data_IF_949663337328
#
_entry.id   IF_949663337328
#
_cell.length_a   1.000
_cell.length_b   1.000
_cell.length_c   1.000
_cell.angle_alpha   90.00
_cell.angle_beta   90.00
_cell.angle_gamma   90.00
#
_symmetry.space_group_name_H-M   'P 1'
#
loop_
_entity.id
_entity.type
_entity.pdbx_description
1 polymer ?
#
# COMPACT_ATOMS: atom_id res chain seq x y z
N UNK A 1 11.39 14.51 -33.43
CA UNK A 1 11.27 15.35 -32.42
C UNK A 1 9.72 14.96 -31.22
N UNK A 2 9.45 13.72 -31.29
CA UNK A 2 8.31 14.15 -30.44
C UNK A 2 8.16 15.50 -28.93
N UNK A 3 7.28 15.94 -28.92
CA UNK A 3 7.22 16.28 -27.99
C UNK A 3 7.30 16.13 -26.51
N UNK A 4 8.16 16.09 -25.90
CA UNK A 4 7.82 15.96 -24.20
C UNK A 4 6.75 16.31 -23.56
N UNK A 5 5.63 16.22 -24.03
CA UNK A 5 4.56 16.76 -22.90
C UNK A 5 4.46 16.59 -21.70
N UNK A 6 5.72 17.57 -21.18
CA UNK A 6 5.68 18.07 -19.67
C UNK A 6 4.53 17.79 -19.13
N UNK A 7 4.01 16.69 -18.34
CA UNK A 7 3.09 16.77 -17.27
C UNK A 7 3.53 17.27 -15.98
N UNK A 8 2.27 18.48 -15.97
CA UNK A 8 2.56 19.26 -14.73
C UNK A 8 1.80 18.29 -13.94
N UNK A 9 2.08 18.27 -12.63
CA UNK A 9 1.44 17.74 -11.29
C UNK A 9 0.78 18.63 -11.02
N UNK A 10 -0.75 17.93 -10.58
CA UNK A 10 -1.73 19.09 -10.08
C UNK A 10 -1.44 19.55 -9.03
N UNK A 11 -2.36 20.81 -9.50
CA UNK A 11 -2.17 22.30 -8.40
C UNK A 11 -3.27 21.84 -7.39
N UNK A 12 -2.76 22.20 -6.41
CA UNK A 12 -3.41 21.81 -4.87
C UNK A 12 -4.95 22.56 -4.68
N UNK A 13 -4.46 23.80 -4.95
CA UNK A 13 -5.86 24.40 -5.33
C UNK A 13 -7.12 24.19 -6.29
N UNK A 14 -6.52 24.12 -7.42
CA UNK A 14 -7.32 22.88 -8.40
C UNK A 14 -8.42 21.86 -8.18
N UNK A 15 -7.30 21.18 -7.24
CA UNK A 15 -7.61 19.91 -6.75
C UNK A 15 -8.75 20.42 -5.44
N UNK A 16 -8.15 20.54 -4.93
CA UNK A 16 -9.37 21.42 -4.01
C UNK A 16 -10.61 22.00 -4.40
N UNK A 17 -10.74 22.92 -4.96
CA UNK A 17 -11.46 23.56 -6.17
C UNK A 17 -12.99 22.57 -7.13
N UNK A 18 -12.13 21.43 -7.79
CA UNK A 18 -12.33 20.71 -8.15
C UNK A 18 -13.22 19.85 -7.45
N UNK A 19 -12.66 19.17 -6.47
CA UNK A 19 -13.27 18.26 -5.04
C UNK A 19 -14.28 19.36 -4.48
N UNK A 20 -14.82 20.14 -4.45
CA UNK A 20 -15.50 21.09 -3.63
C UNK A 20 -16.33 21.47 -4.74
N UNK A 21 -16.01 21.51 -6.18
CA UNK A 21 -17.23 22.09 -7.06
C UNK A 21 -18.12 19.93 -7.38
N UNK A 22 -17.26 19.04 -7.26
CA UNK A 22 -18.05 17.80 -7.18
C UNK A 22 -18.80 17.32 -6.23
N UNK A 23 -18.30 17.93 -4.82
CA UNK A 23 -18.98 17.97 -3.40
C UNK A 23 -18.46 16.45 -2.75
N UNK A 24 -17.24 16.28 -3.16
CA UNK A 24 -16.34 15.20 -2.79
C UNK A 24 -15.41 15.44 -1.66
N UNK A 25 -15.31 16.80 -1.34
CA UNK A 25 -14.45 17.07 -0.67
C UNK A 25 -14.99 17.41 0.87
N UNK A 26 -14.67 16.64 1.67
CA UNK A 26 -15.71 17.25 3.04
C UNK A 26 -14.32 17.62 4.27
N UNK A 27 -14.70 18.79 4.49
CA UNK A 27 -13.59 18.97 5.80
C UNK A 27 -14.46 18.04 7.27
N UNK A 28 -13.66 17.00 7.59
CA UNK A 28 -14.32 16.57 8.93
C UNK A 28 -13.43 17.88 9.84
N UNK A 29 -14.49 17.66 10.84
CA UNK A 29 -13.81 18.67 12.25
C UNK A 29 -12.78 18.02 12.89
N UNK A 30 -12.05 18.52 12.92
CA UNK A 30 -11.07 17.57 14.35
C UNK A 30 -11.62 17.10 15.61
N UNK A 31 -11.62 16.23 15.17
CA UNK A 31 -11.67 15.25 16.77
C UNK A 31 -11.14 14.25 16.78
N UNK A 32 -10.22 14.35 17.91
CA UNK A 32 -9.13 13.46 18.33
C UNK A 32 -9.17 12.83 19.52
N UNK A 33 -11.24 12.42 19.46
CA UNK A 33 -11.61 11.35 20.41
C UNK A 33 -11.71 10.17 19.18
N UNK A 34 -11.37 10.58 17.79
CA UNK A 34 -11.53 9.29 16.69
C UNK A 34 -10.42 9.67 15.79
N UNK A 35 -9.95 8.71 15.37
CA UNK A 35 -8.93 8.23 14.56
C UNK A 35 -9.33 7.54 13.48
N UNK A 36 -9.28 7.90 12.05
CA UNK A 36 -9.47 6.67 10.86
C UNK A 36 -8.29 6.29 10.66
N UNK A 37 -8.38 5.00 9.93
CA UNK A 37 -7.22 4.55 9.39
C UNK A 37 -7.53 4.48 7.99
N UNK A 38 -6.82 4.25 7.54
CA UNK A 38 -6.99 3.17 5.68
C UNK A 38 -5.78 2.90 5.39
N UNK A 39 -6.03 1.91 4.60
CA UNK A 39 -5.45 0.53 3.85
C UNK A 39 -5.98 0.57 2.49
N UNK A 40 -4.70 -0.19 1.67
CA UNK A 40 -4.87 -0.80 0.15
C UNK A 40 -4.90 -2.26 0.65
N UNK A 41 -6.07 -3.09 -0.68
CA UNK A 41 -5.47 -5.17 -0.37
C UNK A 41 -4.04 -5.08 -0.95
N UNK A 42 -3.12 -5.18 0.09
CA UNK A 42 -1.78 -5.22 0.17
C UNK A 42 -1.46 -6.02 0.96
N UNK A 43 -0.42 -7.13 1.24
CA UNK A 43 0.80 -7.51 2.37
C UNK A 43 1.21 -6.45 3.00
N UNK A 44 0.14 -6.34 4.21
CA UNK A 44 0.73 -5.94 5.26
C UNK A 44 0.02 -6.07 6.76
N UNK A 45 0.66 -5.95 7.77
CA UNK A 45 0.26 -5.99 9.25
C UNK A 45 -1.47 -4.90 9.45
N UNK A 46 -1.74 -4.08 8.24
CA UNK A 46 -2.89 -3.55 8.92
C UNK A 46 -3.78 -4.69 8.15
N UNK A 47 -3.59 -5.01 7.05
CA UNK A 47 -4.65 -5.76 6.30
C UNK A 47 -4.94 -6.85 7.47
N UNK A 48 -3.67 -8.16 8.29
CA UNK A 48 -3.98 -8.97 8.79
C UNK A 48 -4.76 -8.47 10.16
N UNK A 49 -4.52 -7.09 10.74
CA UNK A 49 -4.93 -6.43 11.94
C UNK A 49 -6.77 -5.70 11.72
N UNK A 50 -7.17 -5.85 10.53
CA UNK A 50 -8.61 -6.02 9.90
C UNK A 50 -9.28 -7.51 10.65
N UNK A 51 -8.79 -8.36 10.70
CA UNK A 51 -9.42 -9.31 11.35
C UNK A 51 -9.38 -10.10 12.57
N UNK A 52 -8.10 -9.13 13.23
CA UNK A 52 -7.26 -9.62 14.61
C UNK A 52 -8.21 -8.50 15.15
N UNK A 53 -8.39 -7.47 15.11
CA UNK A 53 -8.53 -6.21 15.69
C UNK A 53 -7.75 -5.38 16.69
N UNK A 54 -6.42 -6.21 16.70
CA UNK A 54 -5.63 -5.81 17.98
C UNK A 54 -5.38 -4.52 18.05
N UNK A 55 -4.58 -3.62 17.24
CA UNK A 55 -4.77 -1.70 17.29
C UNK A 55 -6.09 -1.44 17.43
N UNK A 56 -7.27 -1.60 17.17
CA UNK A 56 -8.61 -1.28 17.60
C UNK A 56 -8.70 -1.43 19.39
N UNK A 57 -7.90 -2.38 20.11
CA UNK A 57 -8.13 -2.94 21.42
C UNK A 57 -6.46 -2.29 21.56
N UNK A 58 -6.02 -1.49 21.28
CA UNK A 58 -5.11 -0.66 21.57
C UNK A 58 -5.38 0.53 21.67
N UNK A 59 -6.51 1.26 20.62
CA UNK A 59 -6.76 2.68 20.85
C UNK A 59 -8.07 2.74 21.71
N UNK A 60 -8.89 1.27 21.95
CA UNK A 60 -9.69 1.40 23.44
C UNK A 60 -8.86 1.43 24.85
N UNK A 61 -8.01 1.26 25.02
CA UNK A 61 -7.38 2.01 26.22
C UNK A 61 -6.97 2.85 26.29
N UNK A 62 -6.83 3.90 25.58
CA UNK A 62 -6.43 5.35 25.18
C UNK A 62 -7.87 6.32 25.64
N UNK A 63 -9.03 5.53 25.50
CA UNK A 63 -10.07 5.98 25.06
C UNK A 63 -10.67 6.84 23.57
N UNK A 64 -9.91 6.68 22.98
CA UNK A 64 -9.75 6.41 21.27
C UNK A 64 -10.99 5.93 20.42
N UNK A 65 -11.74 6.43 19.97
CA UNK A 65 -12.09 5.31 18.47
C UNK A 65 -11.57 5.55 17.27
N UNK A 66 -11.50 3.93 17.20
CA UNK A 66 -10.34 3.66 15.84
C UNK A 66 -11.27 3.25 14.63
N UNK A 67 -11.25 3.60 14.06
CA UNK A 67 -12.32 3.19 12.99
C UNK A 67 -12.10 3.07 10.89
N UNK A 68 -12.55 2.35 10.49
CA UNK A 68 -12.06 2.27 8.73
C UNK A 68 -12.41 3.47 8.36
N UNK A 69 -11.86 3.97 7.24
CA UNK A 69 -12.08 5.14 7.20
C UNK A 69 -13.65 4.71 5.81
N UNK A 70 -13.59 3.34 5.19
CA UNK A 70 -14.61 3.01 4.61
C UNK A 70 -16.20 2.77 5.01
N UNK A 71 -15.92 2.77 6.65
CA UNK A 71 -17.22 2.59 7.12
C UNK A 71 -18.20 3.73 7.46
N UNK A 72 -17.42 4.52 7.21
CA UNK A 72 -17.98 6.40 7.14
C UNK A 72 -18.21 6.60 5.82
N UNK A 73 -19.31 7.28 5.57
CA UNK A 73 -19.80 7.40 3.92
C UNK A 73 -19.67 9.03 3.90
N UNK A 74 -19.67 9.81 4.92
CA UNK A 74 -19.57 11.33 4.90
C UNK A 74 -18.23 11.73 5.02
N UNK A 75 -17.25 10.66 5.30
CA UNK A 75 -15.78 11.29 4.63
C UNK A 75 -15.31 10.70 3.55
N UNK A 76 -16.21 10.36 2.51
CA UNK A 76 -15.74 9.69 1.23
C UNK A 76 -14.58 8.82 1.29
N UNK A 77 -13.74 8.66 0.00
CA UNK A 77 -12.88 7.65 0.10
C UNK A 77 -11.19 8.39 -0.55
N UNK A 78 -11.69 9.92 -0.41
CA UNK A 78 -10.68 10.95 -1.13
C UNK A 78 -9.50 10.91 0.33
N UNK A 79 -9.59 11.32 1.24
CA UNK A 79 -9.01 11.15 2.34
C UNK A 79 -7.69 10.40 2.17
N UNK A 80 -7.98 8.70 1.58
CA UNK A 80 -7.19 8.05 1.30
C UNK A 80 -6.04 8.62 0.54
N UNK A 81 -6.14 9.13 -0.81
CA UNK A 81 -5.43 9.90 -2.03
C UNK A 81 -4.73 11.26 -1.44
N UNK A 82 -5.40 11.97 -0.87
CA UNK A 82 -4.95 13.32 -0.30
C UNK A 82 -5.00 13.72 1.15
N UNK A 83 -5.14 12.75 1.66
CA UNK A 83 -4.91 12.92 3.59
C UNK A 83 -6.07 14.46 3.96
N UNK A 84 -6.67 14.76 3.49
CA UNK A 84 -7.85 15.66 4.03
C UNK A 84 -8.36 15.86 5.33
N UNK A 85 -8.31 14.82 6.16
CA UNK A 85 -8.53 14.77 7.63
C UNK A 85 -6.91 14.57 8.26
N UNK A 86 -7.16 16.01 9.13
CA UNK A 86 -6.40 15.59 10.05
C UNK A 86 -6.01 14.36 11.27
N UNK A 87 -7.05 13.87 10.85
CA UNK A 87 -7.07 12.47 12.51
C UNK A 87 -6.67 11.06 11.66
N UNK A 88 -6.30 10.69 10.10
CA UNK A 88 -6.18 10.17 9.26
C UNK A 88 -4.60 9.30 9.78
N UNK A 89 -4.74 8.03 10.02
CA UNK A 89 -3.49 7.43 9.33
C UNK A 89 -3.85 6.47 8.24
N UNK A 90 -2.83 6.82 7.58
CA UNK A 90 -3.12 6.01 6.03
C UNK A 90 -1.48 4.81 5.81
N UNK A 91 -1.94 3.66 5.56
CA UNK A 91 -0.92 2.58 5.57
C UNK A 91 -1.39 1.98 3.82
N UNK A 92 -0.69 2.21 2.87
CA UNK A 92 -0.83 2.01 1.67
C UNK A 92 0.17 2.29 0.39
N UNK A 93 -0.03 1.91 -0.77
CA UNK A 93 1.17 2.21 -2.22
C UNK A 93 1.58 3.46 -1.57
N UNK A 94 2.84 3.84 -2.67
CA UNK A 94 3.68 4.39 -2.61
C UNK A 94 4.04 5.84 -2.85
N UNK A 95 2.93 5.61 -4.12
CA UNK A 95 2.64 7.04 -4.81
C UNK A 95 1.83 8.17 -4.48
N UNK A 96 0.08 7.86 -3.61
CA UNK A 96 -0.71 8.88 -3.58
C UNK A 96 0.48 9.36 -2.26
N UNK A 97 1.15 8.56 -1.13
CA UNK A 97 1.17 9.60 0.11
C UNK A 97 2.53 10.70 -0.08
N UNK A 98 3.29 10.14 -1.54
CA UNK A 98 4.97 10.95 -1.93
C UNK A 98 4.23 12.23 -2.27
N UNK A 99 2.89 12.27 -3.53
CA UNK A 99 2.31 13.02 -4.03
C UNK A 99 1.55 13.83 -2.77
N UNK A 100 1.01 13.64 -1.56
CA UNK A 100 0.54 14.24 -0.30
C UNK A 100 1.94 14.92 -0.19
N UNK A 101 3.36 14.73 0.11
CA UNK A 101 3.71 15.28 0.83
C UNK A 101 4.39 16.05 0.09
N UNK A 102 4.63 16.05 -1.20
CA UNK A 102 5.50 16.79 -2.16
C UNK A 102 4.71 18.22 -2.60
N UNK A 103 3.00 17.97 -2.90
CA UNK A 103 2.35 18.68 -3.26
C UNK A 103 1.35 19.53 -2.74
N UNK A 104 0.75 18.36 -1.99
CA UNK A 104 -0.42 18.75 -1.02
C UNK A 104 -0.48 19.34 0.33
N UNK A 105 -0.11 18.68 1.14
CA UNK A 105 0.16 19.35 2.48
C UNK A 105 1.44 18.22 3.34
N UNK A 106 2.66 18.50 4.13
CA UNK A 106 3.40 18.79 5.01
C UNK A 106 2.28 16.96 5.48
N UNK A 107 3.22 15.95 5.60
CA UNK A 107 2.94 14.74 6.01
C UNK A 107 3.74 14.18 6.58
N UNK A 108 4.05 13.12 8.04
CA UNK A 108 5.15 12.44 8.08
C UNK A 108 5.12 10.72 8.19
N UNK A 109 6.34 10.56 7.48
CA UNK A 109 6.47 8.56 7.09
C UNK A 109 6.78 8.68 8.66
N UNK A 110 5.75 6.92 8.81
CA UNK A 110 6.16 6.79 10.15
C UNK A 110 6.64 5.21 9.60
N UNK A 111 7.05 4.92 9.03
CA UNK A 111 7.07 3.47 8.61
C UNK A 111 6.90 2.66 7.25
N UNK A 112 7.52 2.45 6.59
CA UNK A 112 7.35 1.12 5.23
C UNK A 112 7.38 -0.47 5.32
N UNK A 113 6.42 -1.02 4.46
CA UNK A 113 6.69 -2.27 4.47
C UNK A 113 8.43 -2.76 3.99
N UNK A 114 8.29 -4.28 4.30
CA UNK A 114 9.70 -4.38 3.23
C UNK A 114 9.28 -4.69 2.56
N UNK A 115 10.55 -4.48 1.24
CA UNK A 115 10.08 -4.48 0.00
C UNK A 115 10.02 -6.44 -0.44
N UNK A 116 9.18 -7.04 -1.31
CA UNK A 116 8.93 -7.85 -0.90
C UNK A 116 9.32 -8.03 -2.76
N UNK A 117 9.78 -9.20 -3.36
CA UNK A 117 10.39 -9.67 -4.37
C UNK A 117 9.16 -10.26 -5.36
N UNK A 118 8.22 -8.90 -5.81
CA UNK A 118 7.19 -9.04 -6.22
C UNK A 118 7.21 -8.48 -7.86
N UNK A 119 8.41 -8.46 -8.48
CA UNK A 119 8.41 -7.34 -10.32
C UNK A 119 7.61 -7.72 -10.60
N UNK A 120 6.94 -6.31 -11.64
CA UNK A 120 6.27 -6.66 -12.95
C UNK A 120 6.58 -7.40 -14.05
N UNK A 121 5.64 -7.57 -14.85
CA UNK A 121 6.34 -8.78 -15.52
C UNK A 121 5.57 -8.19 -17.21
N UNK A 122 6.09 -8.12 -18.19
CA UNK A 122 5.74 -7.68 -20.01
C UNK A 122 5.34 -9.05 -19.88
N UNK A 123 3.89 -8.65 -20.78
CA UNK A 123 3.30 -9.42 -21.14
C UNK A 123 2.49 -9.28 -22.45
N UNK A 124 2.47 -10.83 -23.47
CA UNK A 124 2.32 -10.39 -24.44
C UNK A 124 1.31 -11.83 -25.21
N UNK A 125 0.81 -11.60 -26.20
CA UNK A 125 -0.60 -12.28 -26.53
C UNK A 125 0.90 -14.06 -26.57
N UNK A 126 -0.45 -15.05 -26.60
CA UNK A 126 0.42 -16.27 -26.73
C UNK A 126 0.93 -16.44 -27.82
N UNK A 127 0.21 -16.39 -28.95
CA UNK A 127 0.16 -16.94 -30.25
C UNK A 127 0.86 -15.60 -31.03
N UNK A 128 1.74 -14.81 -30.21
CA UNK A 128 2.71 -13.98 -31.31
C UNK A 128 3.95 -14.27 -31.07
N UNK A 129 4.89 -14.38 -32.14
CA UNK A 129 6.14 -14.75 -32.10
C UNK A 129 7.38 -12.94 -31.55
N UNK A 130 6.68 -13.20 -30.21
CA UNK A 130 7.63 -12.09 -29.14
C UNK A 130 7.87 -12.79 -27.86
N UNK A 131 9.31 -12.90 -27.93
CA UNK A 131 9.64 -14.18 -26.86
C UNK A 131 10.54 -13.25 -25.90
N UNK A 132 11.21 -12.23 -26.09
CA UNK A 132 11.63 -11.22 -25.50
C UNK A 132 11.83 -9.58 -25.85
N UNK A 133 12.28 -9.04 -24.44
CA UNK A 133 11.92 -7.09 -24.98
C UNK A 133 12.68 -6.61 -26.62
N UNK A 134 13.54 -7.09 -26.86
CA UNK A 134 13.71 -6.92 -28.53
C UNK A 134 13.29 -7.21 -29.01
N UNK A 135 12.18 -8.28 -29.36
CA UNK A 135 10.66 -8.17 -30.46
C UNK A 135 10.01 -7.25 -29.88
N UNK A 136 10.14 -6.31 -28.90
CA UNK A 136 8.75 -4.70 -28.91
C UNK A 136 9.51 -4.12 -29.67
N UNK A 137 10.83 -3.73 -30.67
CA UNK A 137 10.67 -2.97 -31.48
C UNK A 137 9.79 -2.18 -32.50
N UNK A 138 9.83 -1.32 -32.43
CA UNK A 138 8.49 -0.55 -33.44
C UNK A 138 7.13 -0.95 -32.98
N UNK A 139 6.95 -2.03 -31.84
CA UNK A 139 5.93 -2.32 -31.41
C UNK A 139 5.08 -1.94 -30.04
N UNK A 140 3.55 -1.59 -29.77
CA UNK A 140 2.59 -0.81 -29.60
C UNK A 140 2.66 -1.99 -27.81
N UNK A 141 3.07 -0.66 -26.94
CA UNK A 141 2.98 -1.42 -25.69
C UNK A 141 1.81 -0.40 -24.95
N UNK A 142 0.68 -0.80 -24.33
CA UNK A 142 -0.38 -0.06 -23.42
C UNK A 142 0.26 0.72 -22.26
N UNK A 143 -0.41 1.66 -22.00
CA UNK A 143 -0.22 2.24 -20.58
C UNK A 143 -1.55 3.16 -20.55
N UNK A 144 -1.80 2.77 -19.00
CA UNK A 144 -3.41 3.35 -18.33
C UNK A 144 -3.40 4.29 -18.00
N UNK A 145 -4.19 5.29 -17.88
CA UNK A 145 -4.06 7.07 -17.56
C UNK A 145 -5.02 7.30 -17.34
N UNK A 146 -5.06 7.61 -15.61
CA UNK A 146 -6.38 7.99 -14.98
C UNK A 146 -7.11 8.80 -15.51
N UNK A 147 -8.46 9.62 -15.94
CA UNK A 147 -9.26 10.17 -15.68
C UNK A 147 -9.56 11.15 -14.61
N UNK A 148 -9.12 10.48 -13.50
CA UNK A 148 -9.68 11.22 -12.06
C UNK A 148 -8.02 12.56 -11.99
N UNK A 149 -8.68 13.52 -11.43
CA UNK A 149 -7.91 14.98 -11.50
C UNK A 149 -7.89 15.03 -9.83
N UNK A 150 -7.80 14.34 -9.05
CA UNK A 150 -7.91 14.90 -7.57
C UNK A 150 -6.80 14.30 -7.19
N UNK A 151 -6.95 12.80 -7.60
CA UNK A 151 -5.46 12.00 -7.13
C UNK A 151 -4.60 11.64 -8.38
N UNK A 152 -3.32 11.53 -7.74
CA UNK A 152 -2.43 10.94 -8.48
C UNK A 152 -3.12 9.76 -9.11
N UNK A 153 -2.34 9.89 -10.22
CA UNK A 153 -2.55 8.53 -11.06
C UNK A 153 -1.44 7.67 -11.17
N UNK A 154 -1.71 6.93 -9.73
CA UNK A 154 -0.91 5.89 -9.01
C UNK A 154 -1.11 4.45 -9.92
N UNK A 155 -1.76 4.56 -10.86
CA UNK A 155 -1.69 3.26 -11.65
C UNK A 155 -1.33 2.86 -12.52
N UNK A 156 -1.07 4.48 -13.68
CA UNK A 156 -0.12 4.96 -14.49
C UNK A 156 1.17 4.82 -14.34
N UNK A 157 1.43 5.82 -12.60
CA UNK A 157 3.13 6.32 -12.73
C UNK A 157 3.73 4.64 -12.66
N UNK A 158 2.89 3.71 -11.64
CA UNK A 158 3.89 2.27 -12.04
C UNK A 158 3.28 1.69 -13.24
N UNK A 159 3.09 1.43 -13.85
CA UNK A 159 3.35 0.87 -15.68
C UNK A 159 4.05 1.60 -15.96
N UNK A 160 4.58 3.06 -16.12
CA UNK A 160 5.42 3.84 -16.70
C UNK A 160 6.64 3.71 -16.58
N UNK A 161 6.99 3.29 -15.13
CA UNK A 161 7.68 2.81 -14.34
C UNK A 161 8.26 1.92 -14.81
N UNK A 162 7.12 0.71 -14.83
CA UNK A 162 7.84 -0.87 -15.27
C UNK A 162 8.30 -0.78 -16.24
N UNK A 163 7.81 -0.22 -17.20
CA UNK A 163 7.99 -0.25 -18.73
C UNK A 163 9.20 0.65 -19.03
N UNK A 164 9.48 1.59 -18.48
CA UNK A 164 10.57 1.65 -18.57
C UNK A 164 12.43 1.17 -18.25
N UNK A 165 12.06 0.76 -16.93
CA UNK A 165 13.25 0.23 -16.31
C UNK A 165 12.84 -1.26 -17.20
N UNK A 166 12.41 -2.16 -17.34
CA UNK A 166 12.65 -3.48 -18.56
C UNK A 166 13.22 -3.00 -20.05
N UNK A 167 12.63 -1.41 -20.96
CA UNK A 167 13.19 -1.48 -21.74
C UNK A 167 14.72 -1.03 -21.45
N UNK A 168 15.00 -0.65 -20.58
CA UNK A 168 16.28 -0.02 -19.88
C UNK A 168 17.46 -1.23 -19.89
N UNK A 169 16.86 -2.00 -19.14
CA UNK A 169 17.67 -3.04 -18.92
C UNK A 169 17.89 -3.96 -20.14
N UNK A 170 16.87 -3.93 -20.85
CA UNK A 170 17.25 -4.35 -22.08
C UNK A 170 17.87 -3.75 -23.62
N UNK A 171 18.48 -2.90 -23.05
CA UNK A 171 19.17 -1.99 -23.87
C UNK A 171 18.44 -1.00 -24.62
N UNK A 172 16.98 -0.67 -24.93
CA UNK A 172 16.32 -0.12 -24.95
C UNK A 172 15.52 1.17 -24.47
N UNK A 173 15.04 2.32 -25.35
CA UNK A 173 13.88 3.12 -24.58
C UNK A 173 12.88 3.19 -24.95
N UNK A 174 11.97 4.78 -24.50
CA UNK A 174 11.03 4.86 -25.19
C UNK A 174 10.82 4.86 -26.23
N UNK A 175 11.67 5.25 -27.15
CA UNK A 175 12.16 5.47 -28.07
C UNK A 175 12.08 4.68 -29.47
N UNK A 176 12.39 3.50 -28.77
CA UNK A 176 12.46 1.82 -29.42
C UNK A 176 10.62 1.34 -29.83
N UNK A 177 10.20 1.63 -29.06
CA UNK A 177 8.81 1.54 -29.18
C UNK A 177 7.40 2.52 -29.05
N UNK A 178 6.00 2.18 -29.78
CA UNK A 178 5.12 2.91 -29.60
C UNK A 178 3.91 2.84 -28.15
N UNK A 179 4.17 3.91 -27.36
CA UNK A 179 3.05 3.83 -26.26
C UNK A 179 1.80 4.38 -26.36
N UNK A 180 1.07 3.13 -26.22
CA UNK A 180 -0.16 3.90 -26.40
C UNK A 180 -1.34 4.39 -25.05
N UNK A 181 -1.68 5.14 -25.00
CA UNK A 181 -1.99 5.93 -23.62
C UNK A 181 -3.92 5.15 -23.74
N UNK A 182 -4.09 4.52 -22.73
CA UNK A 182 -5.47 4.31 -22.21
C UNK A 182 -5.76 5.22 -21.33
N UNK A 183 -7.03 5.53 -21.26
CA UNK A 183 -7.67 6.40 -20.78
C UNK A 183 -8.86 5.49 -19.38
N UNK A 184 -8.75 5.61 -18.19
CA UNK A 184 -9.80 4.18 -17.40
C UNK A 184 -10.62 5.50 -16.59
N UNK A 185 -11.99 5.34 -16.41
CA UNK A 185 -12.19 6.22 -15.24
C UNK A 185 -11.78 6.12 -13.95
N UNK A 186 -11.37 5.36 -13.22
CA UNK A 186 -10.89 4.85 -11.75
C UNK A 186 -11.88 4.64 -10.79
N UNK A 187 -12.70 4.73 -11.12
CA UNK A 187 -13.92 4.49 -10.19
C UNK A 187 -14.14 2.99 -9.58
N UNK A 188 -13.81 2.43 -9.95
CA UNK A 188 -13.92 0.90 -9.85
C UNK A 188 -13.23 0.61 -8.49
N UNK A 189 -12.21 1.28 -8.17
CA UNK A 189 -11.77 0.88 -7.36
C UNK A 189 -12.49 1.76 -5.91
N UNK A 190 -12.80 3.17 -6.49
CA UNK A 190 -13.20 3.79 -5.05
C UNK A 190 -14.73 3.99 -5.53
N UNK A 191 -15.48 3.36 -5.83
CA UNK A 191 -17.09 3.32 -5.95
C UNK A 191 -17.71 3.51 -4.33
N UNK A 192 -18.63 4.29 -4.60
CA UNK A 192 -19.61 4.49 -3.36
C UNK A 192 -20.23 3.52 -2.73
N UNK A 193 -20.48 2.43 -3.36
CA UNK A 193 -21.21 1.40 -3.03
C UNK A 193 -20.07 0.50 -2.33
N UNK A 194 -19.11 0.37 -2.38
CA UNK A 194 -17.71 0.11 -1.18
C UNK A 194 -18.03 0.81 -0.16
N UNK A 195 -18.45 2.04 0.22
CA UNK A 195 -18.98 2.91 1.42
C UNK A 195 -19.70 2.57 2.14
N UNK A 196 -19.80 1.57 3.64
CA UNK A 196 -20.93 1.06 4.15
C UNK A 196 -20.17 1.35 5.61
N UNK A 197 -21.79 0.63 5.73
CA UNK A 197 -22.12 0.93 8.04
C UNK A 197 -21.05 0.26 8.01
N UNK A 198 -20.36 0.60 9.77
CA UNK A 198 -19.58 0.01 10.55
C UNK A 198 -19.44 -1.41 10.08
N UNK A 199 -18.46 -2.22 9.88
CA UNK A 199 -18.65 -3.44 9.61
C UNK A 199 -17.75 -4.47 10.90
N UNK A 200 -18.43 -4.98 11.36
CA UNK A 200 -17.54 -6.00 12.58
C UNK A 200 -16.25 -6.49 12.24
N UNK A 201 -16.07 -6.71 10.91
CA UNK A 201 -14.97 -7.68 10.17
C UNK A 201 -14.29 -6.51 8.78
N UNK A 202 -13.44 -5.22 8.84
CA UNK A 202 -13.59 -4.61 7.09
C UNK A 202 -13.03 -5.54 6.28
N UNK A 203 -12.24 -6.77 6.45
CA UNK A 203 -11.74 -7.55 5.65
C UNK A 203 -13.04 -7.88 4.81
N UNK A 204 -14.21 -8.15 5.06
CA UNK A 204 -15.20 -8.42 4.45
C UNK A 204 -15.92 -7.32 3.22
N UNK A 205 -15.65 -6.39 3.48
CA UNK A 205 -15.58 -5.64 1.95
C UNK A 205 -14.57 -6.15 0.74
N UNK A 206 -13.41 -6.25 1.14
CA UNK A 206 -13.00 -7.23 0.01
C UNK A 206 -13.34 -8.41 -1.00
N UNK A 207 -14.01 -9.50 0.10
CA UNK A 207 -14.82 -10.33 -0.56
C UNK A 207 -16.05 -10.32 -0.71
N UNK A 208 -16.80 -9.00 -0.82
CA UNK A 208 -18.28 -8.65 -1.30
C UNK A 208 -17.59 -7.75 -3.13
N UNK A 209 -16.30 -7.20 -3.31
CA UNK A 209 -16.06 -6.91 -4.33
C UNK A 209 -15.75 -7.76 -5.59
N UNK A 210 -15.35 -8.83 -4.85
CA UNK A 210 -15.05 -10.37 -6.00
C UNK A 210 -13.72 -9.82 -7.14
N UNK A 211 -12.93 -8.57 -5.42
CA UNK A 211 -11.17 -8.06 -6.67
C UNK A 211 -10.34 -8.94 -7.35
N UNK A 212 -10.56 -10.49 -7.20
CA UNK A 212 -9.57 -11.48 -8.09
C UNK A 212 -10.20 -11.51 -9.78
N UNK A 213 -11.98 -11.37 -9.79
CA UNK A 213 -12.33 -11.34 -10.70
C UNK A 213 -12.39 -9.98 -11.95
N UNK A 214 -12.51 -9.00 -10.75
CA UNK A 214 -12.66 -7.45 -11.68
C UNK A 214 -11.42 -7.19 -12.11
N UNK A 215 -10.48 -7.74 -12.30
CA UNK A 215 -9.02 -7.33 -12.85
C UNK A 215 -9.28 -8.15 -14.29
N UNK A 216 -10.15 -9.31 -14.67
CA UNK A 216 -10.60 -9.51 -16.06
C UNK A 216 -11.26 -8.09 -16.92
N UNK A 217 -11.68 -6.93 -16.52
CA UNK A 217 -12.24 -5.62 -17.05
C UNK A 217 -10.94 -4.94 -17.49
N UNK A 218 -9.79 -5.03 -17.44
CA UNK A 218 -9.20 -3.66 -17.38
C UNK A 218 -8.85 -3.84 -18.97
N UNK A 219 -8.85 -2.46 -19.19
CA UNK A 219 -8.66 -2.06 -20.97
C UNK A 219 -7.51 -2.46 -21.50
N UNK A 220 -6.34 -2.53 -20.99
CA UNK A 220 -5.03 -2.94 -21.18
C UNK A 220 -4.92 -4.51 -21.57
N UNK A 221 -5.50 -5.28 -20.99
CA UNK A 221 -5.39 -7.01 -21.17
C UNK A 221 -7.13 -7.18 -22.35
N UNK A 222 -8.03 -6.41 -22.37
CA UNK A 222 -8.65 -6.62 -23.70
C UNK A 222 -8.31 -5.75 -24.49
N UNK A 223 -7.28 -4.91 -25.04
CA UNK A 223 -6.79 -4.30 -25.69
C UNK A 223 -5.66 -5.04 -26.72
N UNK A 224 -4.82 -6.36 -25.72
CA UNK A 224 -3.76 -7.02 -26.07
C UNK A 224 -4.36 -8.00 -26.76
N UNK A 225 -5.72 -8.51 -26.16
CA UNK A 225 -6.14 -9.94 -26.46
C UNK A 225 -6.93 -9.41 -28.06
N UNK A 226 -7.50 -7.99 -28.11
CA UNK A 226 -7.78 -8.07 -29.56
C UNK A 226 -6.78 -7.25 -30.50
N UNK A 227 -5.37 -7.14 -30.48
CA UNK A 227 -4.74 -7.04 -30.98
C UNK A 227 -4.32 -5.10 -30.93
N UNK A 228 -5.05 -4.28 -30.28
CA UNK A 228 -5.03 -2.87 -30.20
C UNK A 228 -3.70 -2.73 -30.12
N UNK A 229 -3.01 -3.43 -29.11
CA UNK A 229 -1.32 -2.86 -28.34
C UNK A 229 -1.50 -4.60 -28.74
N UNK A 230 0.32 -4.59 -28.97
CA UNK A 230 1.29 -6.07 -28.71
C UNK A 230 1.66 -6.37 -27.12
N UNK A 231 1.68 -5.47 -26.63
CA UNK A 231 2.23 -5.75 -25.15
C UNK A 231 1.63 -4.90 -23.88
N UNK A 232 2.00 -5.52 -23.09
CA UNK A 232 1.44 -4.57 -21.46
C UNK A 232 2.24 -4.59 -20.70
N UNK A 233 2.46 -4.01 -19.18
CA UNK A 233 3.19 -4.19 -18.34
C UNK A 233 2.34 -4.36 -17.42
N UNK A 234 1.99 -5.79 -16.71
CA UNK A 234 1.30 -6.07 -15.60
C UNK A 234 2.12 -5.77 -14.48
N UNK A 235 1.85 -4.79 -13.25
CA UNK A 235 2.52 -4.43 -11.92
C UNK A 235 2.76 -5.30 -11.07
N UNK A 236 2.32 -7.00 -11.26
CA UNK A 236 2.54 -7.73 -10.11
C UNK A 236 2.90 -9.03 -11.10
N UNK A 237 3.50 -10.00 -10.39
CA UNK A 237 3.70 -11.42 -11.07
C UNK A 237 2.23 -12.11 -10.24
N UNK A 238 1.60 -11.54 -9.21
CA UNK A 238 0.49 -12.35 -8.73
C UNK A 238 -0.55 -12.22 -9.92
N UNK A 239 -0.60 -10.71 -10.10
CA UNK A 239 -2.06 -10.14 -11.45
C UNK A 239 -1.68 -10.81 -13.02
N UNK A 240 -0.30 -10.66 -13.35
CA UNK A 240 0.48 -11.85 -14.38
C UNK A 240 -0.67 -12.94 -14.55
N UNK A 241 -0.37 -13.84 -13.49
CA UNK A 241 -0.98 -14.85 -12.86
C UNK A 241 -2.22 -15.40 -13.79
N UNK A 242 -3.05 -14.97 -13.18
CA UNK A 242 -4.63 -14.58 -13.38
C UNK A 242 -4.50 -14.68 -14.98
N UNK A 243 -3.74 -13.33 -15.77
CA UNK A 243 -4.24 -13.52 -16.36
C UNK A 243 -3.60 -15.13 -17.83
N UNK A 244 -2.42 -15.22 -17.43
CA UNK A 244 -1.58 -16.23 -18.01
C UNK A 244 -2.89 -17.78 -18.04
N UNK A 245 -3.28 -17.95 -16.89
CA UNK A 245 -4.24 -19.35 -16.37
C UNK A 245 -5.01 -19.29 -17.99
N UNK A 246 -5.44 -18.08 -18.44
CA UNK A 246 -6.17 -18.31 -19.66
C UNK A 246 -5.67 -18.98 -20.53
N UNK A 247 -4.32 -18.73 -20.85
CA UNK A 247 -3.33 -19.45 -22.22
C UNK A 247 -3.67 -18.39 -23.26
N UNK A 248 -3.83 -17.30 -22.96
CA UNK A 248 -3.60 -16.31 -24.05
C UNK A 248 -2.95 -15.80 -24.14
N UNK A 249 -2.46 -15.22 -22.84
CA UNK A 249 -1.14 -14.56 -22.27
C UNK A 249 -0.39 -15.10 -22.43
N UNK A 250 1.42 -14.66 -22.61
CA UNK A 250 2.25 -14.46 -21.78
C UNK A 250 3.68 -13.72 -21.46
N UNK A 251 4.16 -14.40 -20.53
CA UNK A 251 5.35 -13.04 -20.08
C UNK A 251 6.26 -12.90 -21.06
N UNK A 252 7.25 -12.64 -21.07
CA UNK A 252 8.51 -12.47 -22.25
C UNK A 252 9.92 -11.68 -21.26
N UNK A 253 9.22 -11.04 -20.30
CA UNK A 253 10.50 -10.52 -18.94
C UNK A 253 9.74 -10.39 -17.75
N UNK A 254 10.27 -10.78 -16.59
CA UNK A 254 9.84 -10.65 -15.54
C UNK A 254 10.88 -9.93 -14.63
N UNK A 255 10.50 -9.13 -13.64
CA UNK A 255 11.63 -8.28 -12.74
C UNK A 255 11.75 -9.06 -11.80
N UNK A 256 11.14 -9.77 -11.51
CA UNK A 256 11.19 -10.66 -9.81
C UNK A 256 12.36 -12.47 -10.44
N UNK A 257 12.74 -12.22 -11.64
CA UNK A 257 14.27 -12.98 -11.92
C UNK A 257 15.47 -12.34 -11.09
N UNK A 258 15.25 -11.08 -11.84
CA UNK A 258 16.91 -10.27 -10.75
C UNK A 258 17.31 -10.25 -9.52
N UNK A 259 18.29 -10.40 -8.92
CA UNK A 259 18.81 -10.08 -7.79
C UNK A 259 18.34 -8.84 -7.18
N UNK A 260 18.92 -8.10 -8.41
CA UNK A 260 18.61 -6.17 -7.74
C UNK A 260 17.25 -6.00 -7.10
N UNK A 261 17.50 -5.51 -5.79
CA UNK A 261 16.02 -5.42 -5.43
C UNK A 261 15.32 -4.07 -5.94
N UNK A 262 16.27 -3.48 -6.30
CA UNK A 262 15.83 -1.64 -6.98
C UNK A 262 14.64 -2.13 -8.13
N UNK A 263 14.82 -2.98 -8.62
CA UNK A 263 14.05 -3.27 -10.02
C UNK A 263 12.69 -4.02 -9.59
N UNK A 264 12.43 -4.13 -8.08
CA UNK A 264 10.86 -4.65 -7.18
C UNK A 264 10.32 -3.41 -6.89
N UNK A 265 11.25 -1.73 -7.05
CA UNK A 265 10.19 -0.47 -6.62
C UNK A 265 9.14 -0.29 -8.21
N UNK A 266 8.05 -0.80 -8.38
CA UNK A 266 6.91 -0.47 -8.51
C UNK A 266 5.58 -0.16 -7.72
N UNK A 267 5.72 1.04 -7.00
CA UNK A 267 4.59 1.11 -5.92
C UNK A 267 4.58 0.54 -4.81
N UNK A 268 5.87 0.16 -4.42
CA UNK A 268 6.16 -0.70 -3.04
C UNK A 268 7.88 -0.01 -2.70
N UNK A 269 7.92 0.15 -1.69
CA UNK A 269 7.16 -0.23 0.13
C UNK A 269 5.53 0.48 0.06
N UNK A 270 4.76 -0.47 0.44
CA UNK A 270 3.86 0.35 1.04
C UNK A 270 4.31 1.54 1.95
N UNK A 271 3.40 2.33 2.18
CA UNK A 271 3.94 3.28 3.39
C UNK A 271 3.25 4.08 4.38
N UNK A 272 3.02 4.12 5.55
CA UNK A 272 2.83 4.47 6.45
C UNK A 272 2.44 6.03 6.86
N UNK A 273 1.82 6.99 6.80
CA UNK A 273 1.72 8.08 6.99
C UNK A 273 0.57 8.52 8.04
N UNK A 274 1.23 9.94 8.74
CA UNK A 274 0.21 10.84 9.58
C UNK A 274 0.12 12.32 8.86
N UNK A 275 -0.57 12.97 9.22
CA UNK A 275 -0.54 14.45 9.33
C UNK A 275 0.57 15.15 10.19
N UNK A 276 0.96 15.62 9.71
CA UNK A 276 1.99 17.22 11.09
C UNK A 276 1.04 17.40 12.29
N UNK A 277 0.07 17.51 12.10
CA UNK A 277 -1.06 18.27 12.86
C UNK A 277 -1.22 16.53 14.41
N UNK A 278 -1.32 15.65 13.61
CA UNK A 278 -1.01 14.27 14.03
C UNK A 278 -0.20 14.22 15.15
N UNK A 279 0.94 13.75 14.33
CA UNK A 279 2.44 13.81 15.30
C UNK A 279 2.92 14.82 16.11
N UNK A 280 2.68 15.93 15.89
CA UNK A 280 2.73 17.01 17.19
C UNK A 280 1.89 17.59 18.15
N UNK A 281 0.31 17.06 17.54
CA UNK A 281 -0.14 17.58 18.70
C UNK A 281 -0.69 15.89 19.40
N UNK A 282 -0.62 14.96 19.26
CA UNK A 282 -1.14 13.64 19.51
C UNK A 282 -0.37 12.77 18.99
N UNK A 283 1.26 12.89 19.58
CA UNK A 283 1.75 11.70 18.93
C UNK A 283 1.65 10.12 19.49
N UNK A 284 1.07 10.16 20.67
CA UNK A 284 0.72 8.97 21.16
C UNK A 284 -0.31 8.63 20.75
N UNK A 285 -0.97 8.69 19.32
CA UNK A 285 -2.00 8.16 18.36
C UNK A 285 -1.28 7.35 16.96
N UNK A 286 -0.43 8.17 16.89
CA UNK A 286 0.76 7.82 15.40
C UNK A 286 1.90 6.48 16.56
N UNK A 287 2.13 6.54 17.72
CA UNK A 287 2.63 5.46 18.52
C UNK A 287 1.84 4.76 18.66
N UNK A 288 0.39 4.44 19.38
CA UNK A 288 -0.59 3.81 19.68
C UNK A 288 -0.81 3.08 17.71
N UNK A 289 -1.13 3.37 17.17
CA UNK A 289 -1.07 2.77 15.77
C UNK A 289 0.20 1.93 15.25
N UNK A 290 1.26 2.54 15.38
CA UNK A 290 2.83 1.35 15.15
C UNK A 290 3.14 0.01 16.56
N UNK A 291 2.40 0.59 17.38
CA UNK A 291 2.36 -0.49 18.53
C UNK A 291 1.35 -2.11 18.06
N UNK A 292 0.29 -1.29 17.35
CA UNK A 292 -0.63 -2.71 16.44
C UNK A 292 -0.17 -2.77 15.64
N UNK A 293 0.57 -2.44 14.97
CA UNK A 293 1.40 -2.99 13.50
C UNK A 293 2.64 -3.52 14.19
N UNK A 294 3.39 -3.06 14.87
CA UNK A 294 4.41 -4.06 15.57
C UNK A 294 3.90 -5.57 15.97
N UNK A 295 2.85 -5.70 16.66
CA UNK A 295 2.61 -6.95 17.32
C UNK A 295 1.85 -7.80 16.50
N UNK A 296 1.11 -7.44 15.53
CA UNK A 296 0.28 -7.72 14.56
C UNK A 296 1.42 -8.70 13.53
N UNK A 297 2.13 -7.84 12.96
CA UNK A 297 3.76 -8.09 12.45
C UNK A 297 4.43 -8.98 12.30
N UNK A 298 4.84 -9.10 13.65
CA UNK A 298 5.32 -9.94 14.50
C UNK A 298 4.52 -11.66 14.55
N UNK A 299 3.24 -11.73 15.30
CA UNK A 299 2.55 -12.48 15.03
C UNK A 299 2.30 -13.06 13.86
N UNK A 300 2.19 -12.25 12.86
CA UNK A 300 1.88 -12.73 11.48
C UNK A 300 3.68 -13.63 10.43
N UNK A 301 4.79 -12.69 11.21
CA UNK A 301 6.08 -13.26 10.98
C UNK A 301 5.94 -15.13 11.93
N UNK A 302 5.69 -15.34 12.94
CA UNK A 302 5.46 -16.26 13.70
C UNK A 302 4.17 -17.39 12.90
N UNK A 303 2.98 -16.74 12.60
CA UNK A 303 1.85 -17.46 12.28
C UNK A 303 1.81 -17.44 10.60
N UNK A 304 2.83 -17.79 9.50
CA UNK A 304 2.35 -17.24 8.25
C UNK A 304 1.57 -18.17 7.49
N UNK A 305 0.81 -19.10 7.89
CA UNK A 305 0.11 -19.46 7.32
C UNK A 305 -1.71 -19.18 7.43
N UNK A 306 -1.77 -18.79 9.04
CA UNK A 306 -2.35 -18.23 9.42
C UNK A 306 -2.63 -16.68 8.81
N UNK A 307 -1.75 -15.97 8.70
CA UNK A 307 -1.79 -15.21 8.13
C UNK A 307 -2.41 -14.86 6.87
N UNK A 308 -1.58 -15.79 5.69
CA UNK A 308 -1.74 -16.30 4.48
C UNK A 308 -3.62 -16.25 4.54
N UNK A 309 -4.00 -17.33 4.91
CA UNK A 309 -5.45 -17.22 4.85
C UNK A 309 -6.42 -15.82 5.22
N UNK A 310 -5.91 -14.76 6.04
CA UNK A 310 -6.18 -13.30 6.38
C UNK A 310 -6.00 -12.91 5.37
N UNK A 311 -4.88 -12.78 4.45
CA UNK A 311 -4.38 -12.02 3.65
C UNK A 311 -5.30 -12.26 2.22
N UNK A 312 -5.36 -13.47 1.95
CA UNK A 312 -5.66 -14.26 0.48
C UNK A 312 -7.48 -13.24 0.53
N UNK A 313 -8.43 -13.25 1.50
CA UNK A 313 -9.70 -12.41 1.38
C UNK A 313 -9.34 -11.15 0.94
N UNK A 314 -8.43 -10.31 1.25
CA UNK A 314 -8.00 -9.54 0.71
C UNK A 314 -7.01 -8.98 -0.76
N UNK A 315 -6.08 -9.77 -0.76
CA UNK A 315 -4.99 -9.75 -1.75
C UNK A 315 -5.77 -10.19 -3.37
N UNK A 316 -4.93 -10.15 -4.33
CA UNK A 316 -4.78 -10.84 -5.72
C UNK A 316 -4.34 -11.95 -5.67
N UNK A 317 -3.55 -12.77 -4.70
CA UNK A 317 -3.65 -14.05 -5.14
C UNK A 317 -4.64 -14.94 -5.12
N UNK A 318 -4.43 -16.31 -5.71
CA UNK A 318 -5.20 -17.02 -6.46
C UNK A 318 -5.61 -17.67 -5.10
N UNK A 319 -5.22 -18.30 -4.34
CA UNK A 319 -5.68 -18.68 -3.22
C UNK A 319 -4.57 -18.91 -1.67
N UNK A 320 -4.84 -19.70 -0.92
CA UNK A 320 -4.46 -19.42 0.31
C UNK A 320 -3.05 -19.66 0.37
N UNK A 321 -2.68 -20.75 -0.49
CA UNK A 321 -1.41 -21.37 -0.76
C UNK A 321 -0.15 -20.43 -1.66
N UNK A 322 -1.17 -19.78 -2.57
CA UNK A 322 -0.38 -18.79 -3.34
C UNK A 322 -0.21 -17.73 -2.48
N UNK A 323 -0.84 -17.25 -1.47
CA UNK A 323 -0.76 -16.13 -0.77
C UNK A 323 0.35 -16.91 0.30
N UNK A 324 0.36 -17.89 0.98
CA UNK A 324 1.35 -18.40 1.57
C UNK A 324 3.11 -18.28 0.99
N UNK A 325 3.24 -18.47 -0.11
CA UNK A 325 4.24 -18.76 -1.26
C UNK A 325 4.62 -17.49 -1.12
N UNK A 326 4.15 -16.30 -1.55
CA UNK A 326 4.08 -14.97 -1.27
C UNK A 326 4.87 -14.02 -0.18
N UNK A 327 4.24 -14.56 0.94
CA UNK A 327 4.30 -13.89 2.34
C UNK A 327 5.80 -14.70 2.94
N UNK A 328 5.67 -15.94 2.60
CA UNK A 328 6.87 -16.76 3.95
C UNK A 328 8.08 -16.02 4.18
N UNK A 329 8.49 -15.45 3.17
CA UNK A 329 9.92 -14.65 3.33
C UNK A 329 9.84 -13.26 3.72
N UNK A 330 8.35 -12.83 3.74
CA UNK A 330 8.24 -11.20 3.81
C UNK A 330 8.07 -10.89 5.68
N UNK A 331 9.42 -9.88 5.85
CA UNK A 331 8.81 -9.01 7.15
C UNK A 331 7.62 -8.51 7.28
N UNK A 332 6.70 -9.00 8.55
CA UNK A 332 5.40 -7.87 7.92
C UNK A 332 5.29 -6.96 9.18
N UNK A 333 6.32 -6.84 9.64
CA UNK A 333 6.84 -5.57 10.75
C UNK A 333 7.38 -4.49 10.20
N UNK A 334 6.66 -3.36 10.33
CA UNK A 334 7.07 -1.83 9.08
C UNK A 334 8.29 -1.47 9.73
N UNK A 335 9.06 -0.71 9.71
CA UNK A 335 10.55 -0.34 9.25
C UNK A 335 11.05 0.65 8.68
N UNK A 336 11.15 1.55 8.85
CA UNK A 336 12.10 2.76 8.38
C UNK A 336 13.99 2.09 7.70
N UNK A 337 14.21 1.02 7.28
CA UNK A 337 15.21 0.74 7.24
C UNK A 337 16.49 1.59 5.97
N UNK A 338 17.54 1.63 6.04
CA UNK A 338 17.95 2.10 4.89
C UNK A 338 17.89 2.12 3.62
N UNK A 339 17.36 0.81 2.92
CA UNK A 339 17.46 0.43 2.05
C UNK A 339 15.99 0.34 1.90
N UNK A 340 14.77 0.62 2.59
CA UNK A 340 13.33 0.59 2.41
C UNK A 340 13.02 2.32 2.21
N UNK A 341 14.38 3.27 2.63
CA UNK A 341 14.26 4.76 2.79
C UNK A 341 14.58 5.12 1.12
N UNK A 342 15.51 4.30 0.75
CA UNK A 342 16.14 4.81 -0.92
C UNK A 342 15.25 3.71 -1.78
N UNK A 343 14.43 3.21 -1.28
CA UNK A 343 13.19 2.60 -2.11
C UNK A 343 12.11 3.49 -2.34
N UNK A 344 11.27 4.21 -0.96
CA UNK A 344 10.75 5.28 -1.18
C UNK A 344 11.67 6.47 -2.14
N UNK A 345 12.98 6.76 -2.13
CA UNK A 345 13.26 7.93 -2.96
C UNK A 345 13.52 7.79 -4.41
N UNK A 346 13.92 6.37 -4.62
CA UNK A 346 13.69 5.54 -5.85
C UNK A 346 12.17 5.86 -6.80
N UNK A 347 11.29 5.80 -5.69
CA UNK A 347 9.73 6.17 -6.57
C UNK A 347 9.48 7.27 -6.67
N UNK A 348 9.47 8.22 -5.37
CA UNK A 348 9.75 10.32 -5.23
C UNK A 348 10.58 10.43 -6.76
N UNK A 349 12.27 10.10 -7.01
CA UNK A 349 12.96 10.91 -8.17
C UNK A 349 11.93 10.24 -9.85
N UNK A 350 11.46 8.92 -9.45
CA UNK A 350 10.63 8.97 -11.06
C UNK A 350 9.26 9.65 -11.04
N UNK A 351 8.71 9.82 -9.75
CA UNK A 351 7.68 10.84 -10.06
C UNK A 351 8.05 12.24 -10.24
N UNK A 352 9.34 12.82 -9.72
CA UNK A 352 9.37 14.01 -10.31
C UNK A 352 10.16 14.21 -10.92
N UNK A 353 11.16 13.18 -11.97
CA UNK A 353 11.59 13.40 -13.40
C UNK A 353 10.81 13.43 -14.24
N UNK A 354 9.45 12.70 -14.26
CA UNK A 354 8.03 12.49 -14.86
C UNK A 354 7.25 13.69 -15.24
N UNK A 355 6.97 14.41 -13.82
CA UNK A 355 6.34 15.60 -13.41
C UNK A 355 5.04 15.26 -13.02
N UNK A 356 4.64 14.22 -12.14
CA UNK A 356 3.96 13.49 -11.46
C UNK A 356 3.87 14.31 -9.96
N UNK A 357 5.07 15.25 -9.69
CA UNK A 357 5.26 15.89 -8.49
C UNK A 357 5.36 17.07 -8.83
N UNK A 358 5.81 17.95 -8.27
CA UNK A 358 6.52 19.23 -8.79
C UNK A 358 7.60 19.80 -7.73
N UNK A 359 7.45 19.36 -6.55
CA UNK A 359 8.50 19.22 -5.49
C UNK A 359 9.13 18.63 -4.83
N UNK A 360 10.24 18.77 -4.98
CA UNK A 360 11.64 17.69 -4.75
C UNK A 360 11.33 17.97 -2.83
N UNK A 361 11.79 16.60 -2.32
CA UNK A 361 12.04 16.53 -0.84
C UNK A 361 12.75 15.78 -0.16
N UNK A 362 13.37 16.02 0.88
CA UNK A 362 14.47 14.79 1.28
C UNK A 362 13.60 13.39 2.12
N UNK A 363 13.94 12.46 1.72
CA UNK A 363 12.63 11.50 2.42
C UNK A 363 13.73 11.24 3.75
N UNK A 364 14.90 11.58 4.41
CA UNK A 364 15.34 11.23 5.46
C UNK A 364 14.46 12.25 6.26
N UNK A 365 14.39 13.27 6.02
CA UNK A 365 13.75 14.71 6.43
C UNK A 365 12.09 14.37 6.78
N UNK A 366 11.68 13.34 5.66
CA UNK A 366 10.16 13.24 5.91
C UNK A 366 10.25 11.94 7.02
N UNK A 367 11.39 11.23 7.08
CA UNK A 367 10.65 9.95 8.02
C UNK A 367 11.09 10.16 9.26
N UNK A 368 10.06 9.96 10.21
CA UNK A 368 10.13 9.98 12.06
C UNK A 368 10.14 8.60 12.26
N UNK A 369 11.80 7.93 12.62
CA UNK A 369 12.04 6.95 13.12
C UNK A 369 11.63 6.80 14.53
N UNK A 370 11.75 8.11 15.15
CA UNK A 370 11.62 8.30 16.90
C UNK A 370 10.33 7.51 17.27
N UNK A 371 9.11 7.17 15.95
CA UNK A 371 8.02 7.14 16.32
C UNK A 371 7.81 5.31 16.68
N UNK A 372 8.50 4.64 15.45
CA UNK A 372 8.67 3.19 15.81
C UNK A 372 9.51 3.28 17.17
N UNK A 373 10.83 3.49 17.24
CA UNK A 373 11.84 3.51 18.01
C UNK A 373 10.86 3.49 19.75
N UNK A 374 9.74 4.41 19.86
CA UNK A 374 8.96 4.22 21.02
C UNK A 374 8.18 3.52 21.26
N UNK A 375 7.41 3.14 19.71
CA UNK A 375 6.41 1.94 19.66
C UNK A 375 7.10 0.53 20.33
N UNK A 376 8.24 0.36 19.64
CA UNK A 376 8.73 -0.85 19.85
C UNK A 376 9.31 -0.89 21.24
N UNK A 377 9.74 0.52 21.64
CA UNK A 377 10.63 0.28 23.11
C UNK A 377 9.62 0.41 24.62
N UNK A 378 8.24 0.80 24.30
CA UNK A 378 7.40 0.53 25.16
C UNK A 378 6.43 -1.12 24.87
N UNK A 379 6.32 -1.49 24.05
CA UNK A 379 6.25 -3.14 23.92
C UNK A 379 6.62 -3.86 24.81
N UNK A 380 8.29 -3.62 24.27
CA UNK A 380 9.75 -4.37 25.26
C UNK A 380 8.75 -4.53 26.77
N UNK A 381 8.99 -2.81 27.22
CA UNK A 381 8.02 -2.74 28.39
C UNK A 381 7.28 -3.43 29.00
N UNK A 382 6.53 -3.33 28.57
CA UNK A 382 5.11 -4.37 28.24
C UNK A 382 5.27 -5.98 28.42
N UNK A 383 6.30 -6.58 27.63
CA UNK A 383 6.38 -7.68 27.73
C UNK A 383 7.54 -8.46 28.92
N UNK A 384 8.37 -7.03 29.13
CA UNK A 384 9.32 -7.48 30.69
C UNK A 384 8.39 -7.12 32.30
N UNK A 385 7.27 -6.70 32.02
CA UNK A 385 6.88 -5.99 33.83
C UNK A 385 5.36 -7.78 33.28
N UNK A 386 5.25 -8.14 32.22
CA UNK A 386 4.38 -9.50 32.40
C UNK A 386 5.51 -10.41 33.06
N UNK A 387 6.41 -10.74 32.31
CA UNK A 387 7.37 -11.81 32.22
C UNK A 387 7.85 -11.51 34.23
N UNK A 388 8.28 -10.43 34.51
CA UNK A 388 8.77 -10.33 36.09
C UNK A 388 7.67 -10.31 36.90
N UNK A 389 6.18 -9.88 36.84
CA UNK A 389 5.37 -10.37 37.73
C UNK A 389 4.79 -11.59 37.33
N UNK A 390 4.81 -12.59 36.46
CA UNK A 390 4.66 -13.93 35.97
C UNK A 390 5.50 -14.82 36.47
N UNK A 391 6.59 -14.57 37.37
CA UNK A 391 7.82 -14.93 38.20
C UNK A 391 7.83 -14.64 39.57
N UNK A 392 7.03 -13.65 40.02
CA UNK A 392 6.92 -13.67 41.72
C UNK A 392 5.54 -14.64 42.10
N UNK A 393 6.36 -16.01 42.95
CA UNK A 393 5.67 -16.85 43.58
C UNK A 393 4.81 -15.90 44.38
N UNK A 394 3.24 -16.59 44.40
CA UNK A 394 2.60 -15.74 45.42
C UNK A 394 3.22 -16.72 46.56
N UNK A 395 3.61 -15.62 47.69
CA UNK A 395 4.47 -16.17 48.78
C UNK A 395 3.21 -16.48 49.64
N UNK A 396 3.04 -18.27 49.81
CA UNK A 396 2.55 -18.48 50.81
C UNK A 396 2.29 -17.53 51.96
N UNK A 397 1.16 -17.03 52.38
CA UNK A 397 0.68 -16.23 53.68
C UNK A 397 1.62 -17.38 55.18
N UNK A 398 2.67 -16.44 55.28
CA UNK A 398 3.20 -17.50 56.43
C UNK A 398 2.43 -17.78 57.83
N UNK A 399 1.29 -17.11 58.02
CA UNK A 399 0.82 -17.09 59.46
C UNK A 399 -0.09 -17.99 59.58
N UNK A 400 -0.83 -19.12 58.92
CA UNK A 400 -1.76 -20.32 59.40
C UNK A 400 -1.67 -21.59 59.65
N UNK A 401 0.00 -21.29 60.84
CA UNK A 401 0.19 -22.67 61.70
C UNK A 401 0.19 -22.42 63.04
N UNK A 402 -0.92 -21.89 62.94
CA UNK A 402 -0.91 -21.73 64.85
C UNK A 402 -1.91 -23.03 65.05
N UNK A 403 -1.22 -24.19 65.46
CA UNK A 403 -1.72 -25.04 66.12
C UNK A 403 -1.68 -25.04 67.19
N UNK A 404 -2.84 -25.11 68.14
CA UNK A 404 -2.60 -25.36 69.43
C UNK A 404 -2.54 -26.43 70.05
N UNK A 405 -1.81 -26.84 70.76
CA UNK A 405 -1.14 -28.04 71.90
C UNK A 405 -2.34 -27.95 72.86
N UNK A 406 -3.04 -28.66 73.22
CA UNK A 406 -4.02 -29.11 74.46
C UNK A 406 -3.55 -30.83 74.95
#
# INVERSE_FOLDING_TARGET
MAKETKRTAPNMDEIIANAKKEGKLKAAPLDWNEVYYTNCPLISASNVDQELGWTKEEYKKIGVQYRYLRDNKENDWYPHYIHNLDNIIRFGGLFPPIHVHADIRRTVLLGVTHVAKEGGVMMVRSRDDIYRMEDLKGKKIGLSRSQNKIKTDWWGIQEEQGIEMMLRMNGMTRDDVEIVEFPYPDDWYDNPEMMGPEMENPSELWLKRDHKNDLAFRPLETALGNGVIDAMYSQSRVLSVLSETTGKFKSIEDLARYPDWTLQVANIPAAITCTVEMAEKHPELAVTFLKGMIKVGRWANEHKQAAAAILDKQTFYRDVEDTFEGIRRVDLVPNLSPQNLVSVDIGKDFMLSHGYIKNDFDVNEWAAPQFLEQAARELLELEWKKRTHAKLPQTADPLSSGGRVG
#
